data_IF_239821412367
#
_entry.id   IF_239821412367
#
_cell.length_a   1.000
_cell.length_b   1.000
_cell.length_c   1.000
_cell.angle_alpha   90.00
_cell.angle_beta   90.00
_cell.angle_gamma   90.00
#
_symmetry.space_group_name_H-M   'P 1'
#
loop_
_entity.id
_entity.type
_entity.pdbx_description
1 polymer ?
#
# COMPACT_ATOMS: atom_id res chain seq x y z
N UNK A 1 12.71 -12.43 -36.92
CA UNK A 1 13.75 -11.38 -36.16
C UNK A 1 13.02 -10.48 -35.19
N UNK A 2 11.79 -10.28 -35.45
CA UNK A 2 10.63 -9.46 -34.42
C UNK A 2 10.82 -10.17 -32.73
N UNK A 3 10.69 -12.02 -32.56
CA UNK A 3 10.84 -12.35 -31.74
C UNK A 3 11.67 -12.27 -30.77
N UNK A 4 13.07 -12.47 -30.93
CA UNK A 4 14.19 -12.15 -30.09
C UNK A 4 13.34 -10.82 -29.32
N UNK A 5 13.67 -9.39 -30.35
CA UNK A 5 13.87 -8.15 -29.78
C UNK A 5 12.19 -8.13 -28.70
N UNK A 6 11.31 -8.45 -28.53
CA UNK A 6 10.29 -8.48 -27.47
C UNK A 6 10.87 -9.65 -26.13
N UNK A 7 11.01 -10.39 -26.47
CA UNK A 7 11.40 -11.55 -25.34
C UNK A 7 12.94 -10.95 -24.68
N UNK A 8 13.89 -10.03 -25.54
CA UNK A 8 15.17 -9.63 -24.68
C UNK A 8 14.58 -8.47 -24.17
N UNK A 9 13.69 -7.49 -24.47
CA UNK A 9 13.23 -6.28 -23.92
C UNK A 9 12.43 -6.81 -22.58
N UNK A 10 11.42 -7.59 -22.84
CA UNK A 10 10.90 -8.48 -21.36
C UNK A 10 11.59 -8.71 -20.47
N UNK A 11 12.96 -9.85 -20.56
CA UNK A 11 13.94 -10.15 -19.81
C UNK A 11 14.52 -8.98 -19.51
N UNK A 12 15.39 -7.86 -20.26
CA UNK A 12 15.92 -7.31 -19.36
C UNK A 12 14.94 -5.80 -18.44
N UNK A 13 14.18 -5.50 -18.67
CA UNK A 13 12.73 -4.80 -18.04
C UNK A 13 12.75 -5.74 -16.63
N UNK A 14 12.44 -6.97 -16.64
CA UNK A 14 12.40 -7.78 -15.43
C UNK A 14 13.40 -7.61 -14.83
N UNK A 15 14.81 -8.24 -15.37
CA UNK A 15 16.19 -8.35 -14.43
C UNK A 15 16.32 -6.97 -13.95
N UNK A 16 15.96 -6.14 -14.66
CA UNK A 16 16.25 -4.68 -13.91
C UNK A 16 14.89 -4.57 -12.50
N UNK A 17 13.96 -4.42 -13.09
CA UNK A 17 12.60 -4.28 -11.77
C UNK A 17 13.01 -5.50 -10.63
N UNK A 18 13.58 -6.29 -11.29
CA UNK A 18 13.43 -7.83 -9.83
C UNK A 18 13.75 -7.19 -8.87
N UNK A 19 14.81 -7.19 -8.39
CA UNK A 19 15.45 -6.28 -7.50
C UNK A 19 14.74 -5.45 -6.25
N UNK A 20 14.18 -4.36 -6.78
CA UNK A 20 12.97 -3.44 -6.35
C UNK A 20 11.83 -3.98 -5.89
N UNK A 21 11.34 -4.90 -6.90
CA UNK A 21 9.67 -5.67 -6.56
C UNK A 21 10.13 -6.81 -5.87
N UNK A 22 11.50 -6.96 -5.52
CA UNK A 22 11.53 -8.22 -4.16
C UNK A 22 11.44 -7.95 -3.14
N UNK A 23 12.24 -6.55 -2.97
CA UNK A 23 11.97 -5.64 -1.66
C UNK A 23 10.68 -5.35 -1.41
N UNK A 24 10.46 -4.95 -2.38
CA UNK A 24 8.63 -4.31 -2.01
C UNK A 24 7.59 -5.17 -1.85
N UNK A 25 7.75 -6.68 -2.37
CA UNK A 25 7.05 -7.52 -2.18
C UNK A 25 6.99 -8.19 -0.70
N UNK A 26 8.84 -8.34 -0.20
CA UNK A 26 8.77 -8.67 1.04
C UNK A 26 8.31 -7.42 2.18
N UNK A 27 8.41 -6.68 1.63
CA UNK A 27 7.98 -4.82 2.85
C UNK A 27 6.34 -5.03 2.65
N UNK A 28 5.61 -5.54 1.75
CA UNK A 28 4.46 -5.45 1.46
C UNK A 28 3.82 -6.77 2.25
N UNK A 29 4.17 -7.62 2.43
CA UNK A 29 3.84 -8.56 3.38
C UNK A 29 3.88 -8.38 5.45
N UNK A 30 4.99 -7.49 5.14
CA UNK A 30 4.74 -7.22 6.60
C UNK A 30 4.10 -6.09 6.99
N UNK A 31 4.07 -5.13 5.44
CA UNK A 31 3.00 -3.90 5.92
C UNK A 31 1.55 -4.53 5.81
N UNK A 32 1.35 -5.83 5.25
CA UNK A 32 -0.48 -5.96 5.34
C UNK A 32 -0.58 -6.56 6.64
N UNK A 33 0.43 -7.06 7.44
CA UNK A 33 0.17 -7.15 8.76
C UNK A 33 -0.71 -5.94 9.73
N UNK A 34 -0.01 -4.91 9.34
CA UNK A 34 -0.33 -3.78 10.09
C UNK A 34 -2.00 -3.72 10.48
N UNK A 35 -2.43 -3.03 9.13
CA UNK A 35 -4.23 -3.07 9.47
C UNK A 35 -4.60 -3.84 10.03
N UNK A 36 -4.04 -5.47 9.86
CA UNK A 36 -5.54 -6.56 10.80
C UNK A 36 -4.76 -6.26 11.73
N UNK A 37 -3.65 -6.21 12.63
CA UNK A 37 -3.87 -5.79 13.99
C UNK A 37 -4.05 -4.65 14.37
N UNK A 38 -4.65 -4.06 13.83
CA UNK A 38 -5.22 -2.43 14.26
C UNK A 38 -6.68 -3.05 14.05
N UNK A 39 -7.35 -4.05 13.28
CA UNK A 39 -8.63 -4.37 13.26
C UNK A 39 -8.88 -5.19 14.56
N UNK A 40 -8.08 -5.70 14.77
CA UNK A 40 -7.86 -6.84 16.22
C UNK A 40 -7.75 -6.02 17.42
N UNK A 41 -7.51 -4.76 17.62
CA UNK A 41 -7.90 -3.61 18.72
C UNK A 41 -9.03 -3.93 19.58
N UNK A 42 -9.54 -3.58 20.49
CA UNK A 42 -10.66 -4.32 21.07
C UNK A 42 -10.84 -2.58 21.57
N UNK A 43 -10.47 -1.42 20.75
CA UNK A 43 -11.00 -0.06 20.72
C UNK A 43 -11.74 0.45 19.92
N UNK A 44 -12.43 -0.46 19.31
CA UNK A 44 -13.70 -0.33 18.00
C UNK A 44 -15.14 0.14 19.33
N UNK A 45 -15.34 1.39 19.50
CA UNK A 45 -16.49 1.80 20.26
C UNK A 45 -17.99 1.04 18.86
N UNK A 46 -18.67 0.17 19.25
CA UNK A 46 -20.00 -0.31 18.97
C UNK A 46 -20.73 1.10 18.33
N UNK A 47 -20.31 1.96 19.19
CA UNK A 47 -21.23 3.65 19.25
C UNK A 47 -20.59 4.18 18.03
N UNK A 48 -19.42 4.40 17.24
CA UNK A 48 -19.06 5.05 16.72
C UNK A 48 -19.91 5.23 14.87
N UNK A 49 -20.68 4.07 14.89
CA UNK A 49 -21.33 4.19 13.39
C UNK A 49 -22.64 4.85 13.78
N UNK A 50 -23.15 5.66 14.77
CA UNK A 50 -24.50 5.77 15.25
C UNK A 50 -24.28 7.66 15.93
N UNK A 51 -22.57 7.89 16.12
CA UNK A 51 -22.61 8.96 16.58
C UNK A 51 -22.21 10.15 15.25
N UNK A 52 -22.67 11.44 15.53
CA UNK A 52 -22.66 12.56 14.35
C UNK A 52 -21.55 13.21 15.16
N UNK A 53 -20.68 13.31 13.72
CA UNK A 53 -19.31 14.20 13.69
C UNK A 53 -19.46 15.63 14.63
N UNK A 54 -20.52 16.02 14.94
CA UNK A 54 -20.60 17.53 15.81
C UNK A 54 -20.86 17.16 16.77
N UNK A 55 -21.34 15.60 17.47
CA UNK A 55 -22.04 15.45 18.54
C UNK A 55 -20.33 15.11 19.51
N UNK A 56 -19.37 14.61 18.57
CA UNK A 56 -17.82 14.32 19.04
C UNK A 56 -17.35 15.63 19.01
N UNK A 57 -17.24 16.42 18.27
CA UNK A 57 -16.88 17.61 17.89
C UNK A 57 -17.16 18.47 19.50
N UNK A 58 -18.37 18.43 20.21
CA UNK A 58 -18.92 19.51 21.45
C UNK A 58 -18.38 18.05 22.36
N UNK A 59 -18.22 16.79 22.33
CA UNK A 59 -17.78 16.38 23.79
C UNK A 59 -16.34 16.51 23.66
N UNK A 60 -16.15 16.60 22.66
CA UNK A 60 -14.25 16.74 22.87
C UNK A 60 -14.32 18.34 22.97
N UNK A 61 -14.81 19.00 22.56
CA UNK A 61 -14.31 20.66 22.63
C UNK A 61 -14.71 21.16 24.24
N UNK A 62 -15.46 20.09 24.84
CA UNK A 62 -15.97 20.58 26.65
C UNK A 62 -15.26 19.89 27.24
N UNK A 63 -14.40 18.42 26.80
CA UNK A 63 -13.82 17.65 28.03
C UNK A 63 -11.80 18.34 27.77
N UNK A 64 -11.69 18.79 26.75
CA UNK A 64 -10.17 18.88 25.86
C UNK A 64 -10.72 20.16 25.11
N UNK A 65 -10.38 21.73 25.62
CA UNK A 65 -10.40 22.92 25.37
C UNK A 65 -9.40 23.13 24.35
N UNK A 66 -8.18 23.10 24.79
CA UNK A 66 -6.97 22.90 23.81
C UNK A 66 -6.45 21.62 23.30
N UNK A 67 -7.51 21.32 22.31
CA UNK A 67 -7.30 20.14 21.25
C UNK A 67 -6.76 20.70 20.10
N UNK A 68 -5.42 20.20 19.44
CA UNK A 68 -4.65 20.86 18.44
C UNK A 68 -5.39 20.33 17.16
N UNK A 69 -5.45 18.92 16.87
CA UNK A 69 -6.15 17.91 16.31
C UNK A 69 -6.83 16.96 16.37
N UNK A 70 -7.63 16.77 15.53
CA UNK A 70 -8.73 15.53 15.25
C UNK A 70 -8.73 14.83 14.23
N UNK A 71 -7.94 13.60 14.52
CA UNK A 71 -8.08 12.64 13.34
C UNK A 71 -9.04 11.35 13.33
N UNK A 72 -10.11 10.75 12.30
CA UNK A 72 -10.52 10.15 12.11
C UNK A 72 -9.56 8.86 11.72
N UNK A 73 -8.71 7.81 11.97
CA UNK A 73 -8.61 6.62 11.54
C UNK A 73 -9.31 5.74 10.50
N UNK A 74 -8.74 4.78 9.71
CA UNK A 74 -9.00 4.25 8.79
C UNK A 74 -9.92 2.85 9.95
N UNK A 75 -9.48 2.46 10.75
CA UNK A 75 -9.91 1.49 12.04
C UNK A 75 -11.12 1.98 12.68
N UNK A 76 -11.89 3.43 12.08
CA UNK A 76 -12.75 4.05 12.95
C UNK A 76 -12.56 4.24 14.52
N UNK A 77 -11.13 4.89 14.64
CA UNK A 77 -10.93 5.17 15.86
C UNK A 77 -10.69 6.86 15.83
N UNK A 78 -11.29 7.35 16.56
CA UNK A 78 -10.76 9.20 16.98
C UNK A 78 -9.56 9.33 18.08
N UNK A 79 -8.60 9.44 16.62
CA UNK A 79 -7.45 9.92 17.56
C UNK A 79 -7.41 11.61 17.80
N UNK A 80 -6.88 11.99 19.16
CA UNK A 80 -6.84 13.20 19.01
C UNK A 80 -5.04 13.78 19.53
N UNK A 81 -4.65 15.00 19.46
CA UNK A 81 -3.65 15.29 20.27
C UNK A 81 -4.34 16.40 20.87
N UNK A 82 -3.90 16.75 21.96
CA UNK A 82 -4.18 18.06 22.92
C UNK A 82 -2.64 18.00 23.94
N UNK A 83 -2.33 19.28 24.16
CA UNK A 83 -1.65 20.22 25.12
C UNK A 83 -1.83 19.23 26.63
N UNK A 84 -1.31 19.25 27.15
CA UNK A 84 -1.99 18.81 28.75
C UNK A 84 -1.70 19.85 29.29
N UNK A 85 -2.47 19.95 30.61
CA UNK A 85 -1.85 21.23 31.95
C UNK A 85 -0.80 21.59 32.02
N UNK A 86 0.32 21.11 31.81
CA UNK A 86 1.72 20.72 31.93
C UNK A 86 2.66 20.88 30.42
N UNK A 87 1.75 21.09 29.14
CA UNK A 87 2.31 21.83 28.02
C UNK A 87 2.80 20.86 27.27
N UNK A 88 2.57 19.67 27.39
CA UNK A 88 3.35 18.60 26.47
C UNK A 88 2.56 17.99 25.61
N UNK A 89 2.56 18.06 24.59
CA UNK A 89 1.52 17.22 23.67
C UNK A 89 1.47 15.59 23.82
N UNK A 90 0.22 15.12 24.31
CA UNK A 90 -0.56 13.99 24.39
C UNK A 90 -1.52 13.22 23.37
N UNK A 91 -1.24 12.12 22.57
CA UNK A 91 -1.82 11.96 21.54
C UNK A 91 -2.67 10.30 22.00
N UNK A 92 -4.19 10.05 22.11
CA UNK A 92 -4.40 9.39 22.93
C UNK A 92 -5.87 8.91 21.89
N UNK A 93 -6.32 7.77 21.45
CA UNK A 93 -7.42 7.41 20.94
C UNK A 93 -8.72 8.01 22.16
N UNK A 94 -9.92 8.25 21.92
CA UNK A 94 -10.98 8.72 22.42
C UNK A 94 -12.38 7.73 21.77
N UNK A 95 -13.19 8.24 22.63
CA UNK A 95 -14.36 7.29 22.36
C UNK A 95 -15.32 8.76 21.80
N UNK A 96 -16.23 8.16 20.66
CA UNK A 96 -16.56 9.39 20.51
C UNK A 96 -18.01 10.04 20.63
N UNK A 97 -18.59 9.89 21.28
CA UNK A 97 -19.65 10.10 22.27
C UNK A 97 -19.59 10.72 23.44
N UNK A 98 -18.77 10.26 24.52
CA UNK A 98 -18.32 10.79 25.74
C UNK A 98 -16.82 11.34 25.94
N UNK A 99 -15.49 11.33 24.90
CA UNK A 99 -14.43 11.58 24.57
C UNK A 99 -13.77 11.28 26.11
N UNK A 100 -14.14 10.09 26.02
CA UNK A 100 -13.15 9.30 27.17
C UNK A 100 -12.01 8.48 26.46
N UNK A 101 -10.90 8.77 26.81
CA UNK A 101 -9.30 8.10 27.02
C UNK A 101 -9.53 6.63 27.05
N UNK A 102 -10.48 6.09 25.51
CA UNK A 102 -9.92 4.56 25.53
C UNK A 102 -8.48 4.11 25.47
N UNK A 103 -7.60 4.66 25.04
CA UNK A 103 -6.13 4.22 24.90
C UNK A 103 -5.22 5.27 24.67
N UNK A 104 -3.82 4.94 24.90
CA UNK A 104 -2.66 5.53 24.47
C UNK A 104 -2.60 5.64 23.31
N UNK A 105 -2.35 7.02 22.28
CA UNK A 105 -1.60 6.25 20.80
C UNK A 105 -0.06 5.74 20.74
N UNK A 106 0.07 4.22 20.72
CA UNK A 106 1.28 3.95 20.66
C UNK A 106 2.03 4.12 19.11
N UNK A 107 3.12 4.54 19.39
CA UNK A 107 3.82 4.73 17.83
C UNK A 107 3.60 3.57 17.10
N UNK A 108 3.98 3.69 15.79
CA UNK A 108 3.81 2.48 14.92
C UNK A 108 5.03 1.79 15.54
N UNK A 109 5.31 0.36 15.92
CA UNK A 109 6.36 -0.58 15.83
C UNK A 109 7.10 -0.38 14.72
N UNK A 110 8.42 -0.26 15.41
CA UNK A 110 9.81 -0.24 14.67
C UNK A 110 9.84 -0.53 13.64
N UNK A 111 9.17 -2.15 13.36
CA UNK A 111 9.31 -3.19 12.18
C UNK A 111 8.49 -2.58 11.29
N UNK A 112 7.23 -2.12 11.99
CA UNK A 112 5.99 -1.08 10.22
C UNK A 112 6.83 0.17 10.36
N UNK A 113 7.51 0.93 11.01
CA UNK A 113 8.16 2.13 10.10
C UNK A 113 8.93 1.78 9.67
N UNK A 114 10.42 0.68 9.61
CA UNK A 114 11.19 0.21 8.82
C UNK A 114 10.60 -0.34 7.92
N UNK A 115 9.70 -0.92 7.56
CA UNK A 115 8.91 -1.99 6.59
C UNK A 115 8.69 -0.66 5.46
N UNK A 116 7.76 0.48 6.56
CA UNK A 116 7.03 1.50 5.53
C UNK A 116 8.11 2.23 4.45
N UNK A 117 9.14 2.94 5.58
CA UNK A 117 10.43 3.31 4.53
C UNK A 117 11.09 2.82 4.07
N UNK A 118 11.58 1.53 3.91
CA UNK A 118 11.71 1.06 2.64
C UNK A 118 10.99 0.64 1.73
N UNK A 119 10.21 -0.01 1.68
CA UNK A 119 8.87 0.04 0.80
C UNK A 119 8.39 1.36 0.18
N UNK A 120 8.90 2.29 0.89
CA UNK A 120 7.98 3.70 0.13
C UNK A 120 9.28 4.20 -0.77
N UNK A 121 10.49 4.18 -0.34
CA UNK A 121 11.56 5.44 -0.56
C UNK A 121 12.55 4.28 -0.51
N UNK A 122 13.24 3.37 -0.09
CA UNK A 122 14.46 2.69 -0.33
C UNK A 122 15.22 3.68 1.16
N UNK A 123 14.61 4.18 1.84
CA UNK A 123 15.87 5.11 2.82
C UNK A 123 16.05 6.23 2.18
N UNK A 124 15.98 6.87 1.14
CA UNK A 124 16.59 7.53 0.18
C UNK A 124 15.66 8.84 -0.35
N UNK A 125 14.43 9.51 0.93
CA UNK A 125 13.40 9.96 1.03
C UNK A 125 12.77 10.29 -0.14
N UNK A 126 13.01 11.30 -1.25
CA UNK A 126 11.99 11.97 -2.23
C UNK A 126 12.92 10.87 -3.50
N UNK A 127 13.88 10.94 -4.13
CA UNK A 127 14.96 10.07 -5.00
C UNK A 127 14.10 8.91 -4.91
N UNK A 128 14.03 7.80 -3.81
CA UNK A 128 13.50 6.59 -3.60
C UNK A 128 11.62 6.10 -3.64
N UNK A 129 11.17 7.40 -3.34
CA UNK A 129 9.88 7.29 -4.33
C UNK A 129 9.89 7.31 -5.30
N UNK A 130 10.81 8.47 -6.25
CA UNK A 130 10.55 8.20 -7.59
C UNK A 130 11.61 6.93 -8.09
N UNK A 131 12.52 6.15 -7.95
CA UNK A 131 12.64 4.76 -8.14
C UNK A 131 11.58 4.03 -7.50
N UNK A 132 10.71 3.92 -6.49
CA UNK A 132 9.83 3.66 -6.53
C UNK A 132 8.56 3.05 -7.65
N UNK A 133 8.17 4.85 -7.85
CA UNK A 133 7.11 5.12 -9.21
C UNK A 133 7.55 4.49 -10.41
N UNK A 134 8.89 4.68 -10.90
CA UNK A 134 9.83 3.85 -11.73
C UNK A 134 9.82 2.28 -11.72
N UNK A 135 9.70 1.51 -10.60
CA UNK A 135 9.40 0.11 -10.36
C UNK A 135 8.00 -0.20 -10.70
N UNK A 136 7.01 0.59 -10.42
CA UNK A 136 5.28 0.31 -10.83
C UNK A 136 5.03 0.73 -12.56
N UNK A 137 5.61 1.34 -12.89
CA UNK A 137 6.16 1.53 -14.34
C UNK A 137 6.61 0.49 -14.99
N UNK A 138 7.86 -0.05 -14.73
CA UNK A 138 8.24 -1.08 -15.07
C UNK A 138 7.59 -2.41 -14.92
N UNK A 139 6.88 -2.76 -14.00
CA UNK A 139 6.22 -3.41 -13.34
C UNK A 139 4.97 -3.99 -14.71
N UNK A 140 4.05 -2.47 -14.84
CA UNK A 140 3.71 -2.47 -15.21
C UNK A 140 3.91 -3.41 -17.39
N UNK A 141 4.69 -2.01 -17.58
CA UNK A 141 5.40 -2.63 -18.35
C UNK A 141 6.22 -4.31 -18.90
N UNK A 142 6.62 -4.66 -17.90
CA UNK A 142 6.72 -6.13 -17.78
C UNK A 142 5.19 -6.86 -18.03
N UNK A 143 4.30 -6.52 -17.63
CA UNK A 143 2.98 -7.07 -17.31
C UNK A 143 2.71 -6.93 -18.99
N UNK A 144 2.49 -5.96 -19.46
CA UNK A 144 2.33 -5.51 -21.15
C UNK A 144 2.77 -6.38 -21.92
N UNK A 145 4.34 -6.61 -21.51
CA UNK A 145 4.93 -7.50 -22.31
C UNK A 145 4.98 -8.84 -22.71
N UNK A 146 4.46 -9.14 -21.33
CA UNK A 146 4.77 -10.63 -21.16
C UNK A 146 2.88 -10.79 -21.67
N UNK A 147 1.93 -10.20 -22.00
CA UNK A 147 0.65 -10.61 -22.33
C UNK A 147 0.92 -10.53 -23.89
N UNK A 148 1.40 -9.76 -24.17
CA UNK A 148 1.45 -9.71 -25.93
C UNK A 148 2.76 -10.99 -26.24
N UNK A 149 3.59 -11.56 -25.20
CA UNK A 149 4.00 -12.57 -25.31
C UNK A 149 3.50 -13.76 -25.36
N UNK A 150 2.47 -13.93 -24.54
CA UNK A 150 1.70 -15.24 -24.35
C UNK A 150 0.94 -14.92 -25.63
N UNK A 151 0.18 -13.87 -26.05
CA UNK A 151 -0.39 -13.58 -27.46
C UNK A 151 0.15 -14.44 -28.83
N UNK A 152 1.72 -14.18 -28.97
CA UNK A 152 2.34 -14.61 -29.67
C UNK A 152 2.63 -16.03 -29.62
N UNK A 153 2.74 -16.63 -28.40
CA UNK A 153 3.04 -17.94 -27.91
C UNK A 153 1.77 -18.92 -28.66
N UNK A 154 0.62 -18.33 -28.66
CA UNK A 154 -0.80 -18.72 -28.63
C UNK A 154 -1.11 -18.49 -30.21
N UNK A 155 -0.58 -17.81 -31.03
CA UNK A 155 -0.66 -17.65 -32.49
C UNK A 155 -2.24 -16.36 -32.71
N UNK A 156 -3.11 -16.33 -31.67
CA UNK A 156 -4.37 -15.99 -31.55
C UNK A 156 -4.90 -15.15 -30.19
N UNK A 157 -5.50 -13.89 -30.30
CA UNK A 157 -5.44 -12.94 -29.16
C UNK A 157 -6.22 -13.82 -28.63
N UNK A 158 -7.78 -14.60 -29.00
CA UNK A 158 -8.82 -15.42 -28.50
C UNK A 158 -8.07 -16.25 -28.02
N UNK A 159 -7.29 -17.24 -28.29
CA UNK A 159 -6.13 -18.03 -27.50
C UNK A 159 -6.09 -17.86 -26.25
N UNK A 160 -5.79 -16.37 -25.63
CA UNK A 160 -5.03 -16.01 -24.37
C UNK A 160 -5.50 -17.01 -23.14
N UNK A 161 -6.93 -18.15 -23.03
CA UNK A 161 -7.78 -18.35 -22.26
C UNK A 161 -7.56 -19.60 -22.39
N UNK A 162 -6.73 -19.98 -23.57
CA UNK A 162 -6.85 -21.84 -23.65
C UNK A 162 -5.40 -22.24 -22.71
N UNK A 163 -5.67 -23.95 -23.33
CA UNK A 163 -4.45 -24.79 -22.36
C UNK A 163 -3.27 -23.91 -22.72
N UNK A 164 -2.23 -23.93 -22.24
CA UNK A 164 -0.80 -23.52 -22.00
C UNK A 164 -0.07 -25.18 -22.74
N UNK A 165 0.57 -24.71 -24.45
CA UNK A 165 1.28 -25.70 -24.39
C UNK A 165 2.54 -26.00 -23.36
N UNK A 166 2.93 -27.22 -22.96
CA UNK A 166 4.09 -27.81 -21.67
C UNK A 166 5.26 -27.95 -22.83
N UNK A 167 5.63 -26.85 -22.52
CA UNK A 167 7.19 -26.28 -23.41
C UNK A 167 8.47 -26.22 -22.11
N UNK A 168 8.31 -27.47 -21.33
CA UNK A 168 9.53 -27.56 -20.03
C UNK A 168 8.00 -27.05 -18.78
N UNK A 169 9.42 -26.98 -17.80
CA UNK A 169 9.02 -26.98 -16.18
C UNK A 169 8.72 -25.36 -16.27
N UNK A 170 9.87 -24.86 -15.81
CA UNK A 170 9.68 -23.51 -15.82
C UNK A 170 9.03 -22.32 -17.01
N UNK A 171 9.43 -22.43 -17.87
CA UNK A 171 8.65 -21.26 -19.02
C UNK A 171 6.64 -21.76 -19.26
N UNK A 172 6.68 -23.23 -18.70
CA UNK A 172 5.35 -23.31 -17.87
C UNK A 172 4.61 -22.64 -16.97
N UNK A 173 5.11 -23.03 -15.99
CA UNK A 173 4.19 -21.91 -14.89
C UNK A 173 4.17 -20.86 -14.87
N UNK A 174 5.66 -20.10 -15.16
CA UNK A 174 5.99 -18.40 -15.45
C UNK A 174 4.75 -18.05 -16.68
N UNK A 175 4.15 -18.74 -17.23
CA UNK A 175 3.34 -18.33 -17.90
C UNK A 175 1.70 -18.39 -17.45
N UNK A 176 1.52 -19.95 -16.54
CA UNK A 176 0.47 -19.93 -15.59
C UNK A 176 0.12 -19.06 -14.46
N UNK A 177 1.16 -19.03 -13.97
CA UNK A 177 1.62 -17.47 -12.71
C UNK A 177 1.36 -16.44 -13.00
N UNK A 178 1.86 -16.09 -14.80
CA UNK A 178 1.55 -14.88 -14.69
C UNK A 178 0.34 -14.89 -15.71
N UNK A 179 -0.19 -15.82 -16.26
CA UNK A 179 -1.54 -15.40 -16.22
C UNK A 179 -2.76 -14.68 -15.07
N UNK A 180 -2.23 -15.81 -13.74
CA UNK A 180 -3.43 -15.77 -13.02
C UNK A 180 -3.17 -14.44 -12.11
N UNK A 181 -1.91 -14.13 -12.52
CA UNK A 181 -1.47 -12.74 -11.50
C UNK A 181 -1.56 -11.44 -12.04
N UNK A 182 -1.83 -11.57 -13.32
CA UNK A 182 -2.07 -10.38 -14.71
C UNK A 182 -3.02 -9.67 -13.97
N UNK A 183 -4.21 -9.75 -13.76
CA UNK A 183 -5.06 -8.50 -13.02
C UNK A 183 -4.39 -8.20 -11.61
N UNK A 184 -3.95 -9.05 -10.05
CA UNK A 184 -3.59 -8.18 -9.64
C UNK A 184 -2.01 -7.47 -9.54
N UNK A 185 -1.15 -7.62 -11.06
CA UNK A 185 -0.12 -7.04 -11.07
C UNK A 185 -0.57 -5.93 -11.77
N UNK A 186 -1.63 -5.71 -12.30
CA UNK A 186 -2.28 -4.27 -13.27
C UNK A 186 -2.88 -3.28 -12.46
N UNK A 187 -3.06 -3.50 -11.51
CA UNK A 187 -3.96 -3.28 -10.31
C UNK A 187 -3.17 -2.54 -9.54
N UNK A 188 -1.96 -3.37 -8.93
CA UNK A 188 -1.11 -2.68 -7.96
C UNK A 188 0.13 -1.98 -9.03
N UNK A 189 0.54 -2.52 -9.62
CA UNK A 189 1.09 -1.49 -10.87
C UNK A 189 0.84 -0.17 -11.31
N UNK A 190 -0.56 0.20 -11.03
CA UNK A 190 -1.51 1.24 -11.29
C UNK A 190 -1.67 1.78 -9.99
N UNK A 191 -1.79 1.30 -9.21
CA UNK A 191 -1.72 2.67 -7.85
C UNK A 191 -0.72 2.61 -6.63
N UNK A 192 0.34 1.72 -7.79
CA UNK A 192 2.21 2.76 -7.54
C UNK A 192 2.13 3.43 -8.03
N UNK A 193 1.71 3.61 -9.26
CA UNK A 193 2.10 4.77 -10.22
C UNK A 193 1.17 6.47 -9.44
N UNK A 194 0.13 5.96 -9.34
CA UNK A 194 -0.65 6.82 -8.53
C UNK A 194 -0.08 7.48 -7.23
N UNK A 195 0.48 6.75 -6.46
CA UNK A 195 0.92 6.73 -5.19
C UNK A 195 1.73 8.19 -5.24
N UNK A 196 2.62 8.51 -6.44
CA UNK A 196 3.55 9.06 -6.58
C UNK A 196 3.12 10.45 -6.45
N UNK A 197 1.78 10.94 -6.84
CA UNK A 197 1.58 12.26 -6.90
C UNK A 197 1.10 12.60 -5.08
N UNK A 198 1.22 12.18 -4.21
CA UNK A 198 -0.11 12.27 -3.16
C UNK A 198 0.69 13.25 -2.13
N UNK A 199 2.36 13.18 -1.58
CA UNK A 199 2.71 14.08 -0.82
C UNK A 199 4.32 14.30 -1.40
N UNK A 200 4.33 15.12 -1.94
CA UNK A 200 5.32 15.76 -2.29
C UNK A 200 5.40 17.42 -1.93
N UNK A 201 3.91 17.62 -1.51
CA UNK A 201 3.50 18.99 -1.31
C UNK A 201 2.99 19.06 1.01
N UNK A 202 3.39 18.77 1.14
CA UNK A 202 3.07 18.25 2.77
C UNK A 202 4.02 18.07 3.25
N UNK A 203 5.03 18.57 3.44
CA UNK A 203 6.27 18.97 4.25
C UNK A 203 6.50 20.62 4.07
N UNK A 204 5.66 21.04 4.90
CA UNK A 204 5.63 22.24 5.60
C UNK A 204 4.83 22.59 6.67
#
# INVERSE_FOLDING_TARGET
MIFSLWRYAHLALALVASAFIFIASATGIILAIEPIENQLKPLKSAEFENTLLSQTLQAVKNKYPETVRLEVEHSSFVLIETINEQGEDETFYIHPKNAEKIGSSSPKKPLYQFATTLHRSLFMGSVGRVIMAITSLLLLLIALTGVWLIIKRQKHWWRFFHKVIKDGFYPYYHVILGRWTLIPIVIISFTGILSFNGKIFVAT
#
